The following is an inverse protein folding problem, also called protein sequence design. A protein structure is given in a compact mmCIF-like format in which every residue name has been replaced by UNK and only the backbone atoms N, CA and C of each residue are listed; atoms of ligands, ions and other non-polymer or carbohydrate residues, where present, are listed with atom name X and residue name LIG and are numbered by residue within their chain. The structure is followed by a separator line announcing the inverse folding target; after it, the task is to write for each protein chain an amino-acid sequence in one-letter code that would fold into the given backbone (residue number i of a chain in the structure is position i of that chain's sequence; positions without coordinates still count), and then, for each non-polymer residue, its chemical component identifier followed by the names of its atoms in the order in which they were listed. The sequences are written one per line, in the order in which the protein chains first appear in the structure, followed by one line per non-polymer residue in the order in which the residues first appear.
data_IF_709783311839
#
_entry.id   IF_709783311839
#
_cell.length_a   1.000
_cell.length_b   1.000
_cell.length_c   1.000
_cell.angle_alpha   90.00
_cell.angle_beta   90.00
_cell.angle_gamma   90.00
#
_symmetry.space_group_name_H-M   'P 1'
#
loop_
_entity.id
_entity.type
_entity.pdbx_description
1 polymer ?
2 non-polymer ?
3 non-polymer ?
4 non-polymer ?
5 non-polymer ?
6 non-polymer ?
7 water ?
#
# COMPACT_ATOMS: atom_id res chain seq x y z
N UNK A 6 9.91 -3.30 17.57
CA UNK A 6 10.49 -2.24 16.74
C UNK A 6 9.42 -1.23 16.33
N UNK A 7 8.25 -1.32 16.96
CA UNK A 7 7.16 -0.41 16.66
C UNK A 7 7.30 0.87 17.49
N UNK A 8 8.49 1.07 18.04
CA UNK A 8 8.78 2.25 18.84
C UNK A 8 8.76 3.50 17.98
N UNK A 9 8.04 4.53 18.42
CA UNK A 9 7.95 5.77 17.68
C UNK A 9 8.98 6.77 18.15
N UNK A 10 9.64 7.43 17.21
CA UNK A 10 10.63 8.45 17.56
C UNK A 10 9.93 9.75 17.91
N UNK A 11 10.72 10.77 18.24
CA UNK A 11 10.16 12.07 18.63
C UNK A 11 9.28 12.70 17.55
N UNK A 12 9.85 12.91 16.37
CA UNK A 12 9.12 13.52 15.26
C UNK A 12 7.87 12.74 14.88
N UNK A 13 7.95 11.42 14.97
CA UNK A 13 6.80 10.56 14.63
C UNK A 13 5.69 10.72 15.66
N UNK A 14 6.08 10.73 16.93
CA UNK A 14 5.12 10.90 18.01
C UNK A 14 4.43 12.26 17.92
N UNK A 15 5.19 13.28 17.57
CA UNK A 15 4.66 14.62 17.43
C UNK A 15 3.61 14.67 16.32
N UNK A 16 3.89 14.00 15.20
CA UNK A 16 2.97 13.98 14.07
C UNK A 16 1.66 13.25 14.40
N UNK A 17 1.78 12.15 15.13
CA UNK A 17 0.61 11.38 15.52
C UNK A 17 -0.30 12.21 16.43
N UNK A 18 0.32 12.89 17.40
CA UNK A 18 -0.43 13.74 18.33
C UNK A 18 -1.17 14.84 17.59
N UNK A 19 -0.47 15.47 16.64
CA UNK A 19 -1.07 16.54 15.85
C UNK A 19 -2.28 16.02 15.07
N UNK A 20 -2.14 14.84 14.48
CA UNK A 20 -3.24 14.25 13.72
C UNK A 20 -4.45 14.00 14.60
N UNK A 21 -4.22 13.41 15.77
CA UNK A 21 -5.30 13.12 16.71
C UNK A 21 -6.00 14.39 17.17
N UNK A 22 -5.20 15.41 17.49
CA UNK A 22 -5.74 16.68 17.94
C UNK A 22 -6.68 17.27 16.89
N UNK A 23 -6.23 17.25 15.63
CA UNK A 23 -7.04 17.78 14.54
C UNK A 23 -8.32 16.97 14.38
N UNK A 24 -8.18 15.65 14.45
CA UNK A 24 -9.31 14.75 14.30
C UNK A 24 -10.38 14.96 15.37
N UNK A 25 -9.94 15.16 16.61
CA UNK A 25 -10.87 15.37 17.71
C UNK A 25 -11.76 16.59 17.50
N UNK A 26 -11.25 17.58 16.79
CA UNK A 26 -12.02 18.80 16.52
C UNK A 26 -13.08 18.57 15.44
N UNK A 27 -13.00 17.42 14.77
CA UNK A 27 -13.96 17.08 13.73
C UNK A 27 -15.12 16.32 14.36
N UNK A 28 -16.34 16.75 14.07
CA UNK A 28 -17.52 16.10 14.62
C UNK A 28 -18.06 15.07 13.66
N UNK A 29 -19.37 14.89 13.66
CA UNK A 29 -20.01 13.95 12.77
C UNK A 29 -19.69 14.32 11.31
N UNK A 30 -19.34 13.32 10.50
CA UNK A 30 -19.02 13.57 9.10
C UNK A 30 -20.31 13.55 8.28
N UNK A 31 -20.54 14.61 7.52
CA UNK A 31 -21.75 14.71 6.71
C UNK A 31 -21.46 15.10 5.27
N UNK A 32 -22.19 14.48 4.35
CA UNK A 32 -22.02 14.72 2.93
C UNK A 32 -21.89 16.19 2.54
N UNK A 33 -22.82 17.02 3.00
CA UNK A 33 -22.85 18.45 2.65
C UNK A 33 -21.72 19.27 3.24
N UNK A 34 -20.94 18.69 4.14
CA UNK A 34 -19.84 19.41 4.78
C UNK A 34 -18.57 19.34 3.95
N UNK A 35 -18.63 18.66 2.81
CA UNK A 35 -17.46 18.47 1.97
C UNK A 35 -17.46 19.27 0.67
N UNK A 36 -16.29 19.80 0.34
CA UNK A 36 -16.11 20.56 -0.88
C UNK A 36 -15.02 19.86 -1.70
N UNK A 37 -15.38 19.42 -2.89
CA UNK A 37 -14.44 18.74 -3.75
C UNK A 37 -13.34 19.67 -4.23
N UNK A 38 -12.10 19.18 -4.25
CA UNK A 38 -10.97 19.97 -4.72
C UNK A 38 -10.43 19.36 -6.00
N UNK A 39 -10.35 18.04 -6.04
CA UNK A 39 -9.86 17.36 -7.25
C UNK A 39 -10.01 15.85 -7.15
N UNK A 40 -9.96 15.18 -8.29
CA UNK A 40 -10.06 13.74 -8.35
C UNK A 40 -8.65 13.17 -8.24
N UNK A 41 -8.42 12.35 -7.21
CA UNK A 41 -7.10 11.78 -6.99
C UNK A 41 -6.88 10.49 -7.79
N UNK A 42 -7.97 9.87 -8.19
CA UNK A 42 -7.88 8.64 -8.95
C UNK A 42 -9.14 7.83 -8.78
N UNK A 43 -9.24 6.75 -9.55
CA UNK A 43 -10.40 5.89 -9.48
C UNK A 43 -9.99 4.42 -9.47
N UNK A 44 -10.96 3.57 -9.17
CA UNK A 44 -10.74 2.13 -9.15
C UNK A 44 -12.07 1.46 -9.44
N UNK A 45 -12.03 0.15 -9.66
CA UNK A 45 -13.25 -0.60 -9.94
C UNK A 45 -14.04 -0.82 -8.65
N UNK A 46 -13.59 -0.18 -7.57
CA UNK A 46 -14.25 -0.26 -6.29
C UNK A 46 -14.92 1.08 -5.98
N UNK A 47 -14.24 2.16 -6.34
CA UNK A 47 -14.77 3.50 -6.12
C UNK A 47 -13.78 4.58 -6.58
N UNK A 48 -14.18 5.84 -6.41
CA UNK A 48 -13.36 6.97 -6.80
C UNK A 48 -12.81 7.68 -5.57
N UNK A 49 -11.72 8.40 -5.74
CA UNK A 49 -11.09 9.11 -4.64
C UNK A 49 -10.90 10.58 -4.98
N UNK A 50 -11.33 11.45 -4.07
CA UNK A 50 -11.23 12.87 -4.29
C UNK A 50 -10.44 13.55 -3.19
N UNK A 51 -9.77 14.64 -3.55
CA UNK A 51 -9.11 15.45 -2.56
C UNK A 51 -10.20 16.46 -2.21
N UNK A 52 -10.61 16.48 -0.95
CA UNK A 52 -11.70 17.36 -0.53
C UNK A 52 -11.32 18.23 0.63
N UNK A 53 -12.22 19.16 0.91
CA UNK A 53 -12.02 20.07 2.02
C UNK A 53 -13.21 19.94 2.94
N UNK A 54 -12.98 19.60 4.19
CA UNK A 54 -14.06 19.52 5.15
C UNK A 54 -14.34 20.97 5.53
N UNK A 55 -15.41 21.53 4.99
CA UNK A 55 -15.75 22.94 5.19
C UNK A 55 -15.69 23.47 6.63
N UNK A 56 -16.36 22.77 7.53
CA UNK A 56 -16.41 23.23 8.93
C UNK A 56 -15.04 23.35 9.59
N UNK A 57 -14.25 22.29 9.49
CA UNK A 57 -12.94 22.26 10.13
C UNK A 57 -11.85 22.90 9.28
N UNK A 58 -12.09 22.98 7.98
CA UNK A 58 -11.10 23.54 7.07
C UNK A 58 -10.01 22.50 6.76
N UNK A 59 -10.19 21.28 7.28
CA UNK A 59 -9.23 20.20 7.07
C UNK A 59 -9.31 19.66 5.65
N UNK A 60 -8.16 19.36 5.08
CA UNK A 60 -8.11 18.73 3.77
C UNK A 60 -8.08 17.23 3.99
N UNK A 61 -8.84 16.50 3.19
CA UNK A 61 -8.91 15.06 3.35
C UNK A 61 -8.99 14.37 2.01
N UNK A 62 -8.87 13.05 2.05
CA UNK A 62 -9.03 12.22 0.87
C UNK A 62 -10.36 11.52 1.10
N UNK A 63 -11.30 11.71 0.20
CA UNK A 63 -12.62 11.08 0.34
C UNK A 63 -12.81 10.01 -0.71
N UNK A 64 -12.99 8.78 -0.26
CA UNK A 64 -13.19 7.65 -1.17
C UNK A 64 -14.67 7.28 -1.23
N UNK A 65 -15.24 7.35 -2.43
CA UNK A 65 -16.65 7.04 -2.62
C UNK A 65 -16.87 5.67 -3.23
N UNK A 66 -17.49 4.78 -2.45
CA UNK A 66 -17.79 3.43 -2.91
C UNK A 66 -19.26 3.32 -3.26
N UNK A 67 -19.59 3.44 -4.54
CA UNK A 67 -20.97 3.36 -4.98
C UNK A 67 -21.55 1.96 -4.83
N UNK A 68 -22.47 1.81 -3.89
CA UNK A 68 -23.12 0.54 -3.62
C UNK A 68 -24.58 0.79 -3.27
N UNK A 69 -25.49 0.29 -4.11
CA UNK A 69 -26.92 0.46 -3.88
C UNK A 69 -27.47 -0.61 -2.95
N UNK A 70 -26.64 -1.04 -2.01
CA UNK A 70 -27.04 -2.06 -1.05
C UNK A 70 -28.12 -1.53 -0.12
N UNK A 71 -28.61 -2.38 0.77
CA UNK A 71 -29.64 -1.99 1.73
C UNK A 71 -29.04 -1.12 2.82
N UNK A 72 -29.87 -0.27 3.42
CA UNK A 72 -29.41 0.63 4.48
C UNK A 72 -28.81 -0.17 5.63
N UNK A 73 -29.01 -1.49 5.60
CA UNK A 73 -28.50 -2.37 6.64
C UNK A 73 -27.04 -2.71 6.41
N UNK A 74 -26.73 -3.24 5.22
CA UNK A 74 -25.37 -3.62 4.88
C UNK A 74 -24.37 -2.49 5.09
N UNK A 75 -24.69 -1.31 4.57
CA UNK A 75 -23.83 -0.14 4.69
C UNK A 75 -23.57 0.20 6.16
N UNK A 76 -24.57 -0.02 7.00
CA UNK A 76 -24.44 0.27 8.41
C UNK A 76 -23.43 -0.66 9.08
N UNK A 77 -23.40 -1.91 8.61
CA UNK A 77 -22.46 -2.89 9.15
C UNK A 77 -21.05 -2.58 8.68
N UNK A 78 -20.95 -1.97 7.49
CA UNK A 78 -19.66 -1.59 6.95
C UNK A 78 -19.10 -0.46 7.79
N UNK A 79 -19.91 0.58 7.97
CA UNK A 79 -19.51 1.74 8.77
C UNK A 79 -19.07 1.33 10.16
N UNK A 80 -19.80 0.38 10.75
CA UNK A 80 -19.49 -0.11 12.10
C UNK A 80 -18.14 -0.79 12.16
N UNK A 81 -17.88 -1.67 11.20
CA UNK A 81 -16.63 -2.41 11.15
C UNK A 81 -15.43 -1.48 10.98
N UNK A 82 -15.64 -0.37 10.26
CA UNK A 82 -14.58 0.60 10.03
C UNK A 82 -14.24 1.41 11.28
N UNK A 83 -15.21 1.52 12.19
CA UNK A 83 -15.00 2.28 13.43
C UNK A 83 -13.73 1.87 14.15
N UNK A 84 -13.26 0.66 13.88
CA UNK A 84 -12.05 0.16 14.51
C UNK A 84 -10.81 0.98 14.17
N UNK A 85 -10.85 1.64 13.01
CA UNK A 85 -9.73 2.45 12.56
C UNK A 85 -9.50 3.69 13.43
N UNK A 86 -10.47 3.99 14.29
CA UNK A 86 -10.34 5.16 15.18
C UNK A 86 -9.23 4.95 16.20
N UNK A 87 -8.82 3.71 16.37
CA UNK A 87 -7.74 3.40 17.31
C UNK A 87 -6.45 2.99 16.60
N UNK A 88 -6.53 2.88 15.27
CA UNK A 88 -5.36 2.50 14.46
C UNK A 88 -4.49 3.72 14.18
N UNK A 89 -3.45 3.89 15.00
CA UNK A 89 -2.54 5.02 14.85
C UNK A 89 -1.08 4.60 14.69
N UNK A 90 -0.59 4.66 13.47
CA UNK A 90 0.79 4.28 13.17
C UNK A 90 1.34 5.22 12.11
N UNK A 91 2.62 5.53 12.20
CA UNK A 91 3.24 6.42 11.23
C UNK A 91 3.30 5.73 9.86
N UNK A 92 2.93 4.45 9.83
CA UNK A 92 3.01 3.64 8.61
C UNK A 92 1.67 3.24 8.04
N UNK A 93 0.60 3.76 8.64
CA UNK A 93 -0.75 3.49 8.19
C UNK A 93 -1.46 4.81 7.94
N UNK A 94 -2.12 4.92 6.80
CA UNK A 94 -2.84 6.15 6.44
C UNK A 94 -3.89 6.49 7.48
N UNK A 95 -3.91 7.75 7.90
CA UNK A 95 -4.86 8.23 8.92
C UNK A 95 -6.33 8.10 8.51
N UNK A 96 -7.18 7.79 9.51
CA UNK A 96 -8.61 7.61 9.28
C UNK A 96 -9.41 8.71 10.00
N UNK A 97 -10.33 9.33 9.28
CA UNK A 97 -11.18 10.38 9.87
C UNK A 97 -12.54 9.84 10.26
N UNK A 98 -13.14 9.05 9.38
CA UNK A 98 -14.45 8.46 9.65
C UNK A 98 -15.11 7.99 8.36
N UNK A 99 -16.28 7.40 8.48
CA UNK A 99 -17.02 6.88 7.34
C UNK A 99 -18.52 7.12 7.52
N UNK A 100 -19.24 7.22 6.40
CA UNK A 100 -20.67 7.45 6.43
C UNK A 100 -21.29 7.10 5.08
N UNK A 101 -22.62 7.02 5.05
CA UNK A 101 -23.34 6.69 3.82
C UNK A 101 -24.19 7.88 3.38
N UNK A 102 -24.49 7.92 2.10
CA UNK A 102 -25.29 9.02 1.56
C UNK A 102 -25.47 8.89 0.05
N UNK A 103 -26.68 9.15 -0.42
CA UNK A 103 -27.00 9.09 -1.84
C UNK A 103 -26.54 7.80 -2.50
N UNK A 104 -26.78 6.67 -1.83
CA UNK A 104 -26.43 5.36 -2.37
C UNK A 104 -24.93 5.15 -2.55
N UNK A 105 -24.16 5.27 -1.47
CA UNK A 105 -22.72 5.10 -1.56
C UNK A 105 -22.03 5.38 -0.23
N UNK A 106 -21.07 4.52 0.10
CA UNK A 106 -20.30 4.69 1.33
C UNK A 106 -19.19 5.69 1.10
N UNK A 107 -18.90 6.50 2.11
CA UNK A 107 -17.83 7.48 2.01
C UNK A 107 -16.79 7.17 3.08
N UNK A 108 -15.53 7.13 2.67
CA UNK A 108 -14.44 6.87 3.60
C UNK A 108 -13.49 8.07 3.57
N UNK A 109 -13.33 8.72 4.71
CA UNK A 109 -12.50 9.89 4.80
C UNK A 109 -11.20 9.61 5.52
N UNK A 110 -10.09 9.87 4.84
CA UNK A 110 -8.78 9.58 5.39
C UNK A 110 -7.82 10.71 5.22
N UNK A 111 -6.64 10.53 5.78
CA UNK A 111 -5.57 11.49 5.67
C UNK A 111 -5.17 11.57 4.20
N UNK A 112 -4.99 12.79 3.71
CA UNK A 112 -4.60 13.00 2.33
C UNK A 112 -3.08 12.94 2.21
N UNK A 113 -2.58 12.16 1.24
CA UNK A 113 -1.14 12.02 1.02
C UNK A 113 -0.79 12.74 -0.27
N UNK A 114 -0.16 13.91 -0.15
CA UNK A 114 0.13 14.75 -1.32
C UNK A 114 1.14 14.23 -2.35
N UNK A 115 1.76 13.09 -2.05
CA UNK A 115 2.74 12.50 -2.96
C UNK A 115 2.09 11.45 -3.87
N UNK A 116 0.87 11.06 -3.54
CA UNK A 116 0.14 10.05 -4.33
C UNK A 116 0.60 8.63 -3.97
N UNK A 117 0.29 7.68 -4.84
CA UNK A 117 0.65 6.28 -4.63
C UNK A 117 1.95 5.93 -5.38
N UNK A 118 2.60 4.84 -4.98
CA UNK A 118 3.87 4.47 -5.61
C UNK A 118 3.73 4.12 -7.08
N UNK A 119 2.54 3.69 -7.48
CA UNK A 119 2.33 3.40 -8.88
C UNK A 119 2.44 4.70 -9.69
N UNK A 120 1.91 5.79 -9.13
CA UNK A 120 1.99 7.11 -9.77
C UNK A 120 3.42 7.60 -9.76
N UNK A 121 4.07 7.45 -8.61
CA UNK A 121 5.45 7.89 -8.48
C UNK A 121 6.36 7.15 -9.46
N UNK A 122 6.12 5.85 -9.63
CA UNK A 122 6.92 5.03 -10.54
C UNK A 122 6.83 5.53 -11.98
N UNK A 123 5.62 5.87 -12.40
CA UNK A 123 5.39 6.37 -13.76
C UNK A 123 6.29 7.55 -14.06
N UNK A 124 6.41 8.45 -13.08
CA UNK A 124 7.24 9.64 -13.23
C UNK A 124 8.73 9.37 -13.06
N UNK A 125 9.07 8.42 -12.21
CA UNK A 125 10.46 8.11 -11.95
C UNK A 125 11.10 7.25 -13.03
N UNK A 126 10.31 6.33 -13.60
CA UNK A 126 10.81 5.39 -14.59
C UNK A 126 11.15 4.15 -13.78
N UNK A 127 12.04 4.33 -12.83
CA UNK A 127 12.39 3.30 -11.87
C UNK A 127 12.90 3.95 -10.60
N UNK A 128 12.64 3.31 -9.46
CA UNK A 128 12.98 3.87 -8.16
C UNK A 128 14.30 3.28 -7.62
N UNK A 129 15.21 4.15 -7.20
CA UNK A 129 16.54 3.73 -6.71
C UNK A 129 16.48 2.78 -5.52
N UNK A 130 17.39 1.82 -5.49
CA UNK A 130 17.45 0.84 -4.42
C UNK A 130 17.39 1.46 -3.01
N UNK A 131 18.16 2.52 -2.79
CA UNK A 131 18.18 3.14 -1.46
C UNK A 131 16.82 3.71 -1.11
N UNK A 132 16.09 4.18 -2.10
CA UNK A 132 14.76 4.69 -1.86
C UNK A 132 13.86 3.50 -1.55
N UNK A 133 14.06 2.39 -2.26
CA UNK A 133 13.24 1.20 -2.00
C UNK A 133 13.54 0.60 -0.62
N UNK A 134 14.71 0.91 -0.07
CA UNK A 134 15.07 0.44 1.26
C UNK A 134 14.14 1.09 2.30
N UNK A 135 13.86 2.38 2.12
CA UNK A 135 12.96 3.09 3.04
C UNK A 135 11.52 2.61 2.86
N UNK A 136 11.15 2.34 1.62
CA UNK A 136 9.81 1.83 1.33
C UNK A 136 9.62 0.46 2.01
N UNK A 137 10.62 -0.40 1.88
CA UNK A 137 10.59 -1.74 2.46
C UNK A 137 10.43 -1.66 3.99
N UNK A 138 11.19 -0.76 4.61
CA UNK A 138 11.10 -0.60 6.06
C UNK A 138 9.68 -0.23 6.45
N UNK A 139 9.14 0.77 5.76
CA UNK A 139 7.78 1.24 6.03
C UNK A 139 6.74 0.15 5.87
N UNK A 140 6.82 -0.60 4.77
CA UNK A 140 5.86 -1.66 4.51
C UNK A 140 5.89 -2.76 5.58
N UNK A 141 7.09 -3.17 5.96
CA UNK A 141 7.25 -4.22 6.98
C UNK A 141 6.69 -3.76 8.32
N UNK A 142 7.01 -2.53 8.69
CA UNK A 142 6.53 -1.98 9.95
C UNK A 142 5.02 -1.77 9.92
N UNK A 143 4.49 -1.43 8.76
CA UNK A 143 3.06 -1.26 8.60
C UNK A 143 2.34 -2.60 8.76
N UNK A 144 2.88 -3.64 8.13
CA UNK A 144 2.30 -4.96 8.24
C UNK A 144 2.42 -5.47 9.67
N UNK A 145 3.55 -5.17 10.29
CA UNK A 145 3.80 -5.58 11.67
C UNK A 145 2.76 -4.96 12.59
N UNK A 146 2.53 -3.65 12.41
CA UNK A 146 1.55 -2.93 13.23
C UNK A 146 0.13 -3.49 13.08
N UNK A 147 -0.30 -3.71 11.85
CA UNK A 147 -1.64 -4.23 11.59
C UNK A 147 -1.83 -5.59 12.25
N UNK A 148 -0.81 -6.43 12.13
CA UNK A 148 -0.84 -7.76 12.71
C UNK A 148 -0.88 -7.69 14.23
N UNK A 149 0.01 -6.87 14.79
CA UNK A 149 0.14 -6.74 16.23
C UNK A 149 -1.02 -6.04 16.93
N UNK A 150 -1.35 -4.83 16.49
CA UNK A 150 -2.40 -4.06 17.13
C UNK A 150 -3.83 -4.42 16.71
N UNK A 151 -4.00 -4.84 15.47
CA UNK A 151 -5.32 -5.17 14.96
C UNK A 151 -5.52 -6.63 14.60
N UNK A 152 -4.47 -7.44 14.80
CA UNK A 152 -4.53 -8.86 14.50
C UNK A 152 -5.11 -9.15 13.13
N UNK A 153 -4.59 -8.45 12.12
CA UNK A 153 -5.05 -8.64 10.75
C UNK A 153 -3.89 -8.49 9.76
N UNK A 154 -4.12 -8.91 8.53
CA UNK A 154 -3.13 -8.78 7.48
C UNK A 154 -3.65 -7.73 6.50
N UNK A 155 -2.80 -7.25 5.60
CA UNK A 155 -3.21 -6.23 4.64
C UNK A 155 -4.15 -6.82 3.60
N UNK A 156 -3.72 -7.93 3.00
CA UNK A 156 -4.49 -8.67 1.99
C UNK A 156 -4.39 -8.09 0.60
N UNK A 157 -3.92 -6.86 0.48
CA UNK A 157 -3.83 -6.25 -0.84
C UNK A 157 -2.64 -5.30 -1.02
N UNK A 158 -1.45 -5.79 -0.73
CA UNK A 158 -0.24 -4.97 -0.90
C UNK A 158 0.07 -4.85 -2.39
N UNK A 159 0.29 -3.63 -2.84
CA UNK A 159 0.64 -3.35 -4.23
C UNK A 159 1.07 -1.90 -4.33
N UNK A 160 1.68 -1.50 -5.43
CA UNK A 160 2.17 -0.12 -5.56
C UNK A 160 1.09 0.94 -5.31
N UNK A 161 -0.10 0.74 -5.87
CA UNK A 161 -1.17 1.72 -5.71
C UNK A 161 -1.67 1.83 -4.27
N UNK A 162 -1.28 0.87 -3.44
CA UNK A 162 -1.70 0.87 -2.04
C UNK A 162 -0.61 1.33 -1.06
N UNK A 163 0.46 1.89 -1.60
CA UNK A 163 1.53 2.44 -0.77
C UNK A 163 1.57 3.92 -1.11
N UNK A 164 1.19 4.76 -0.15
CA UNK A 164 1.13 6.20 -0.40
C UNK A 164 2.27 6.93 0.28
N UNK A 165 2.68 8.04 -0.31
CA UNK A 165 3.81 8.82 0.20
C UNK A 165 3.46 10.31 0.26
N UNK A 166 4.25 11.09 0.98
CA UNK A 166 3.98 12.53 1.06
C UNK A 166 5.24 13.40 1.12
N UNK A 167 5.04 14.70 0.86
CA UNK A 167 6.13 15.67 0.85
C UNK A 167 6.87 15.69 2.16
N UNK A 168 6.29 15.10 3.20
CA UNK A 168 6.94 15.04 4.51
C UNK A 168 7.93 13.86 4.54
N UNK A 169 7.89 13.04 3.50
CA UNK A 169 8.79 11.90 3.42
C UNK A 169 8.18 10.66 4.08
N UNK A 170 6.88 10.71 4.37
CA UNK A 170 6.21 9.57 4.98
C UNK A 170 5.78 8.57 3.93
N UNK A 171 5.73 7.30 4.33
CA UNK A 171 5.33 6.20 3.48
C UNK A 171 4.35 5.40 4.30
N UNK A 172 3.13 5.24 3.77
CA UNK A 172 2.07 4.59 4.50
C UNK A 172 1.22 3.66 3.66
N UNK A 173 0.65 2.66 4.33
CA UNK A 173 -0.22 1.69 3.67
C UNK A 173 -1.66 2.14 3.77
N UNK A 174 -2.45 1.81 2.75
CA UNK A 174 -3.86 2.13 2.73
C UNK A 174 -4.63 0.97 2.09
N UNK A 175 -5.94 1.00 2.21
CA UNK A 175 -6.78 -0.05 1.63
C UNK A 175 -6.51 -1.46 2.12
N UNK A 176 -6.20 -1.61 3.41
CA UNK A 176 -6.02 -2.93 3.99
C UNK A 176 -7.45 -3.46 4.27
N UNK A 177 -7.60 -4.79 4.31
CA UNK A 177 -8.91 -5.39 4.53
C UNK A 177 -9.31 -5.37 6.01
N UNK A 178 -9.96 -4.30 6.43
CA UNK A 178 -10.37 -4.17 7.83
C UNK A 178 -11.83 -4.55 8.09
N UNK A 179 -12.70 -4.36 7.09
CA UNK A 179 -14.11 -4.68 7.23
C UNK A 179 -14.46 -5.90 6.40
N UNK A 180 -14.65 -7.05 7.06
CA UNK A 180 -14.97 -8.29 6.37
C UNK A 180 -16.16 -8.09 5.43
N UNK A 181 -17.16 -7.38 5.89
CA UNK A 181 -18.35 -7.11 5.10
C UNK A 181 -18.01 -6.37 3.81
N UNK A 182 -17.19 -5.33 3.94
CA UNK A 182 -16.79 -4.55 2.77
C UNK A 182 -16.08 -5.47 1.78
N UNK A 183 -15.19 -6.32 2.29
CA UNK A 183 -14.47 -7.24 1.44
C UNK A 183 -15.49 -8.17 0.78
N UNK A 184 -16.45 -8.64 1.57
CA UNK A 184 -17.51 -9.53 1.07
C UNK A 184 -18.33 -8.82 0.01
N UNK A 185 -18.95 -7.71 0.40
CA UNK A 185 -19.78 -6.94 -0.51
C UNK A 185 -18.99 -6.62 -1.77
N UNK A 186 -17.71 -6.31 -1.60
CA UNK A 186 -16.85 -5.97 -2.72
C UNK A 186 -16.42 -7.23 -3.47
N UNK A 187 -15.96 -8.23 -2.73
CA UNK A 187 -15.55 -9.50 -3.33
C UNK A 187 -16.72 -10.28 -3.90
N UNK A 188 -17.89 -9.64 -4.01
CA UNK A 188 -19.05 -10.30 -4.60
C UNK A 188 -19.02 -9.93 -6.06
N UNK A 189 -18.90 -8.63 -6.32
CA UNK A 189 -18.73 -8.14 -7.67
C UNK A 189 -17.28 -8.48 -7.95
N UNK A 190 -16.43 -7.47 -8.08
CA UNK A 190 -14.97 -7.63 -8.24
C UNK A 190 -14.25 -6.44 -8.79
N UNK A 191 -13.28 -6.74 -9.66
CA UNK A 191 -12.44 -5.77 -10.32
C UNK A 191 -11.43 -5.09 -9.44
N UNK A 192 -10.44 -5.88 -9.04
CA UNK A 192 -9.32 -5.45 -8.20
C UNK A 192 -8.22 -6.48 -8.50
N UNK A 193 -7.23 -6.07 -9.29
CA UNK A 193 -6.16 -6.95 -9.74
C UNK A 193 -5.67 -8.03 -8.77
N UNK A 194 -5.44 -9.22 -9.34
CA UNK A 194 -4.93 -10.36 -8.59
C UNK A 194 -3.46 -10.57 -8.96
N UNK A 195 -2.94 -9.69 -9.83
CA UNK A 195 -1.56 -9.80 -10.31
C UNK A 195 -0.45 -9.76 -9.24
N UNK A 196 -0.78 -9.30 -8.03
CA UNK A 196 0.23 -9.26 -6.95
C UNK A 196 -0.05 -10.28 -5.86
N UNK A 197 -1.01 -11.16 -6.13
CA UNK A 197 -1.37 -12.19 -5.15
C UNK A 197 -0.38 -13.35 -5.14
N UNK A 198 -0.10 -13.87 -3.95
CA UNK A 198 0.86 -14.95 -3.78
C UNK A 198 0.36 -16.24 -4.42
N UNK A 199 1.29 -17.09 -4.82
CA UNK A 199 0.93 -18.37 -5.43
C UNK A 199 -0.01 -19.17 -4.54
N UNK A 200 0.26 -19.21 -3.24
CA UNK A 200 -0.60 -19.95 -2.31
C UNK A 200 -2.02 -19.42 -2.28
N UNK A 201 -2.18 -18.10 -2.37
CA UNK A 201 -3.51 -17.51 -2.36
C UNK A 201 -4.24 -17.79 -3.67
N UNK A 202 -3.47 -17.85 -4.76
CA UNK A 202 -4.04 -18.14 -6.08
C UNK A 202 -4.39 -19.62 -6.21
N UNK A 203 -3.88 -20.42 -5.28
CA UNK A 203 -4.12 -21.85 -5.30
C UNK A 203 -5.14 -22.25 -4.24
N UNK A 204 -5.44 -21.30 -3.35
CA UNK A 204 -6.39 -21.55 -2.27
C UNK A 204 -5.81 -22.48 -1.20
N UNK A 205 -4.52 -22.33 -0.91
CA UNK A 205 -3.85 -23.15 0.09
C UNK A 205 -3.45 -22.38 1.36
N UNK A 206 -2.52 -21.44 1.21
CA UNK A 206 -2.05 -20.64 2.35
C UNK A 206 -2.54 -19.21 2.23
N UNK A 207 -2.93 -18.63 3.36
CA UNK A 207 -3.45 -17.27 3.38
C UNK A 207 -3.13 -16.62 4.73
N UNK A 208 -1.97 -15.98 4.80
CA UNK A 208 -1.54 -15.32 6.03
C UNK A 208 -0.65 -14.12 5.69
N UNK A 209 -0.03 -13.54 6.72
CA UNK A 209 0.85 -12.39 6.52
C UNK A 209 1.93 -12.70 5.50
N UNK A 210 2.30 -13.98 5.41
CA UNK A 210 3.31 -14.40 4.44
C UNK A 210 2.90 -13.99 3.03
N UNK A 211 1.61 -14.03 2.76
CA UNK A 211 1.06 -13.67 1.45
C UNK A 211 1.32 -12.20 1.11
N UNK A 212 1.29 -11.36 2.14
CA UNK A 212 1.53 -9.92 1.98
C UNK A 212 3.01 -9.65 1.71
N UNK A 213 3.87 -10.50 2.25
CA UNK A 213 5.32 -10.38 2.06
C UNK A 213 5.68 -10.64 0.61
N UNK A 214 5.00 -11.61 -0.01
CA UNK A 214 5.21 -11.92 -1.41
C UNK A 214 4.82 -10.72 -2.26
N UNK A 215 3.64 -10.15 -1.97
CA UNK A 215 3.14 -8.99 -2.72
C UNK A 215 4.10 -7.83 -2.62
N UNK A 216 4.69 -7.65 -1.45
CA UNK A 216 5.66 -6.58 -1.25
C UNK A 216 6.89 -6.83 -2.10
N UNK A 217 7.39 -8.05 -2.07
CA UNK A 217 8.58 -8.40 -2.85
C UNK A 217 8.36 -8.15 -4.33
N UNK A 218 7.18 -8.53 -4.82
CA UNK A 218 6.83 -8.35 -6.22
C UNK A 218 6.74 -6.86 -6.57
N UNK A 219 6.10 -6.10 -5.69
CA UNK A 219 5.97 -4.65 -5.88
C UNK A 219 7.35 -4.00 -5.88
N UNK A 220 8.24 -4.49 -5.02
CA UNK A 220 9.62 -3.96 -4.96
C UNK A 220 10.35 -4.18 -6.28
N UNK A 221 10.23 -5.40 -6.83
CA UNK A 221 10.89 -5.71 -8.10
C UNK A 221 10.36 -4.81 -9.21
N UNK A 222 9.04 -4.71 -9.30
CA UNK A 222 8.43 -3.84 -10.31
C UNK A 222 8.98 -2.43 -10.22
N UNK A 223 9.05 -1.90 -8.99
CA UNK A 223 9.52 -0.54 -8.79
C UNK A 223 11.00 -0.37 -9.09
N UNK A 224 11.78 -1.42 -8.79
CA UNK A 224 13.21 -1.38 -9.06
C UNK A 224 13.53 -1.40 -10.56
N UNK A 225 12.82 -2.23 -11.31
CA UNK A 225 13.10 -2.34 -12.76
C UNK A 225 12.24 -1.45 -13.65
N UNK A 226 11.15 -0.93 -13.10
CA UNK A 226 10.27 -0.02 -13.86
C UNK A 226 9.22 -0.73 -14.71
N UNK A 227 8.86 -1.96 -14.36
CA UNK A 227 7.85 -2.70 -15.11
C UNK A 227 7.39 -3.91 -14.33
N UNK A 228 6.11 -4.25 -14.44
CA UNK A 228 5.58 -5.44 -13.78
C UNK A 228 6.45 -6.58 -14.31
N UNK A 229 7.18 -7.23 -13.41
CA UNK A 229 8.18 -8.23 -13.78
C UNK A 229 7.74 -9.61 -14.26
N UNK A 230 6.44 -9.83 -14.45
CA UNK A 230 5.98 -11.13 -14.92
C UNK A 230 5.21 -11.00 -16.24
N UNK A 231 5.65 -11.74 -17.27
CA UNK A 231 6.79 -12.66 -17.15
C UNK A 231 8.12 -11.91 -17.20
N UNK A 232 9.19 -12.63 -16.89
CA UNK A 232 10.53 -12.06 -16.87
C UNK A 232 10.96 -11.44 -18.20
N UNK A 233 11.72 -10.36 -18.12
CA UNK A 233 12.20 -9.67 -19.31
C UNK A 233 13.20 -10.53 -20.07
N UNK A 234 13.68 -10.01 -21.20
CA UNK A 234 14.66 -10.70 -22.02
C UNK A 234 15.93 -9.87 -22.05
N UNK A 235 17.01 -10.43 -22.60
CA UNK A 235 18.27 -9.72 -22.70
C UNK A 235 18.05 -8.38 -23.37
N UNK A 236 17.16 -8.37 -24.36
CA UNK A 236 16.83 -7.16 -25.09
C UNK A 236 16.29 -6.09 -24.14
N UNK A 237 15.25 -6.45 -23.38
CA UNK A 237 14.66 -5.52 -22.42
C UNK A 237 15.71 -5.06 -21.41
N UNK A 238 16.39 -6.01 -20.81
CA UNK A 238 17.43 -5.71 -19.81
C UNK A 238 18.40 -4.64 -20.30
N UNK A 239 19.02 -4.91 -21.45
CA UNK A 239 19.98 -3.97 -22.04
C UNK A 239 19.31 -2.64 -22.36
N UNK A 240 18.01 -2.66 -22.58
CA UNK A 240 17.27 -1.44 -22.88
C UNK A 240 16.97 -0.68 -21.59
N UNK A 241 16.59 -1.42 -20.55
CA UNK A 241 16.25 -0.83 -19.26
C UNK A 241 17.44 -0.24 -18.51
N UNK A 242 18.56 -0.95 -18.53
CA UNK A 242 19.76 -0.51 -17.81
C UNK A 242 20.97 -0.28 -18.70
N UNK A 243 20.77 -0.35 -20.02
CA UNK A 243 21.87 -0.14 -20.96
C UNK A 243 22.83 -1.32 -21.02
N UNK A 244 22.83 -2.13 -19.96
CA UNK A 244 23.70 -3.30 -19.89
N UNK A 274 0.77 -10.37 -25.83
CA UNK A 274 0.68 -10.01 -24.42
C UNK A 274 0.05 -11.11 -23.58
N UNK A 275 0.14 -10.98 -22.27
CA UNK A 275 -0.40 -11.98 -21.37
C UNK A 275 -1.73 -11.58 -20.75
N UNK A 276 -2.75 -12.39 -20.99
CA UNK A 276 -4.07 -12.14 -20.41
C UNK A 276 -3.96 -12.39 -18.91
N UNK A 277 -4.82 -11.75 -18.14
CA UNK A 277 -4.79 -11.91 -16.69
C UNK A 277 -4.76 -13.37 -16.24
N UNK A 278 -5.62 -14.20 -16.80
CA UNK A 278 -5.68 -15.62 -16.42
C UNK A 278 -4.36 -16.36 -16.71
N UNK A 279 -3.67 -15.96 -17.77
CA UNK A 279 -2.39 -16.57 -18.12
C UNK A 279 -1.37 -16.17 -17.08
N UNK A 280 -1.40 -14.90 -16.70
CA UNK A 280 -0.49 -14.36 -15.71
C UNK A 280 -0.60 -15.14 -14.41
N UNK A 281 -1.83 -15.29 -13.93
CA UNK A 281 -2.08 -16.01 -12.68
C UNK A 281 -1.54 -17.44 -12.70
N UNK A 282 -1.70 -18.12 -13.84
CA UNK A 282 -1.21 -19.49 -13.96
C UNK A 282 0.32 -19.51 -13.93
N UNK A 283 0.93 -18.54 -14.62
CA UNK A 283 2.38 -18.41 -14.68
C UNK A 283 2.93 -18.25 -13.27
N UNK A 284 2.34 -17.34 -12.51
CA UNK A 284 2.78 -17.07 -11.15
C UNK A 284 2.76 -18.34 -10.31
N UNK A 285 1.68 -19.12 -10.45
CA UNK A 285 1.53 -20.34 -9.69
C UNK A 285 2.45 -21.47 -10.16
N UNK A 286 2.71 -21.53 -11.47
CA UNK A 286 3.51 -22.62 -12.05
C UNK A 286 4.98 -22.37 -12.35
N UNK A 287 5.34 -21.11 -12.58
CA UNK A 287 6.73 -20.81 -12.93
C UNK A 287 7.53 -20.29 -11.74
N UNK A 288 8.85 -20.25 -11.91
CA UNK A 288 9.72 -19.76 -10.85
C UNK A 288 9.49 -18.27 -10.66
N UNK A 289 9.64 -17.82 -9.42
CA UNK A 289 9.43 -16.41 -9.09
C UNK A 289 10.35 -15.47 -9.83
N UNK A 290 9.92 -14.23 -9.99
CA UNK A 290 10.76 -13.24 -10.65
C UNK A 290 11.89 -12.88 -9.69
N UNK A 291 12.93 -12.25 -10.23
CA UNK A 291 14.07 -11.84 -9.43
C UNK A 291 14.66 -10.58 -10.05
N UNK A 292 15.48 -9.86 -9.30
CA UNK A 292 16.12 -8.66 -9.83
C UNK A 292 17.28 -9.08 -10.72
N UNK A 293 17.61 -8.24 -11.70
CA UNK A 293 18.74 -8.54 -12.58
C UNK A 293 20.03 -8.40 -11.79
N UNK A 294 21.05 -9.17 -12.16
CA UNK A 294 22.33 -9.11 -11.47
C UNK A 294 23.15 -7.92 -11.92
N UNK A 295 24.13 -7.54 -11.12
CA UNK A 295 25.03 -6.43 -11.48
C UNK A 295 24.51 -5.03 -11.14
N UNK A 296 23.24 -4.78 -11.40
CA UNK A 296 22.68 -3.45 -11.15
C UNK A 296 22.22 -3.16 -9.71
N UNK A 297 21.95 -4.21 -8.95
CA UNK A 297 21.51 -4.05 -7.57
C UNK A 297 22.43 -4.78 -6.62
N UNK A 298 22.54 -4.29 -5.39
CA UNK A 298 23.40 -4.90 -4.40
C UNK A 298 22.91 -6.32 -4.14
N UNK A 299 23.80 -7.20 -3.72
CA UNK A 299 23.44 -8.59 -3.44
C UNK A 299 22.51 -8.66 -2.24
N UNK A 300 22.65 -7.70 -1.33
CA UNK A 300 21.77 -7.66 -0.16
C UNK A 300 20.32 -7.39 -0.57
N UNK A 301 20.13 -6.48 -1.53
CA UNK A 301 18.79 -6.18 -2.02
C UNK A 301 18.22 -7.39 -2.77
N UNK A 302 19.05 -8.01 -3.60
CA UNK A 302 18.61 -9.20 -4.35
C UNK A 302 18.19 -10.31 -3.38
N UNK A 303 19.00 -10.52 -2.35
CA UNK A 303 18.70 -11.56 -1.37
C UNK A 303 17.40 -11.25 -0.64
N UNK A 304 17.20 -9.99 -0.34
CA UNK A 304 15.99 -9.53 0.34
C UNK A 304 14.72 -9.86 -0.47
N UNK A 305 14.67 -9.43 -1.71
CA UNK A 305 13.49 -9.72 -2.53
C UNK A 305 13.33 -11.22 -2.76
N UNK A 306 14.47 -11.92 -2.92
CA UNK A 306 14.45 -13.38 -3.10
C UNK A 306 13.76 -14.07 -1.93
N UNK A 307 14.07 -13.62 -0.71
CA UNK A 307 13.48 -14.23 0.48
C UNK A 307 12.00 -13.92 0.63
N UNK A 308 11.57 -12.84 -0.03
CA UNK A 308 10.18 -12.43 -0.03
C UNK A 308 9.40 -13.23 -1.07
N UNK A 309 10.10 -13.59 -2.14
CA UNK A 309 9.47 -14.25 -3.28
C UNK A 309 9.57 -15.77 -3.35
N UNK A 310 9.92 -16.40 -2.24
CA UNK A 310 10.00 -17.86 -2.20
C UNK A 310 8.55 -18.37 -2.31
N UNK A 311 8.27 -19.21 -3.31
CA UNK A 311 6.91 -19.70 -3.52
C UNK A 311 6.27 -20.38 -2.32
N UNK A 312 7.05 -21.19 -1.62
CA UNK A 312 6.57 -21.90 -0.44
C UNK A 312 6.48 -20.94 0.73
N UNK A 313 5.26 -20.57 1.11
CA UNK A 313 5.03 -19.63 2.20
C UNK A 313 5.73 -20.00 3.49
N UNK A 314 6.05 -21.27 3.64
CA UNK A 314 6.73 -21.76 4.84
C UNK A 314 8.23 -21.46 4.78
N UNK A 315 8.78 -21.49 3.57
CA UNK A 315 10.22 -21.22 3.38
C UNK A 315 10.47 -19.71 3.23
N UNK A 316 9.44 -18.99 2.81
CA UNK A 316 9.50 -17.55 2.62
C UNK A 316 9.73 -16.87 3.97
N UNK A 317 10.55 -15.80 3.97
CA UNK A 317 10.86 -15.10 5.21
C UNK A 317 9.60 -14.52 5.82
N UNK A 318 9.63 -14.30 7.14
CA UNK A 318 8.50 -13.69 7.83
C UNK A 318 8.87 -12.29 8.28
N UNK A 319 7.92 -11.57 8.85
CA UNK A 319 8.15 -10.19 9.24
C UNK A 319 9.33 -9.99 10.19
N UNK A 320 9.46 -10.88 11.16
CA UNK A 320 10.54 -10.77 12.13
C UNK A 320 11.90 -10.99 11.48
N UNK A 321 11.95 -11.89 10.52
CA UNK A 321 13.19 -12.18 9.81
C UNK A 321 13.57 -11.05 8.86
N UNK A 322 12.57 -10.47 8.21
CA UNK A 322 12.82 -9.38 7.28
C UNK A 322 13.34 -8.14 8.01
N UNK A 323 12.79 -7.89 9.19
CA UNK A 323 13.18 -6.73 9.98
C UNK A 323 14.66 -6.71 10.34
N UNK A 324 15.29 -7.88 10.39
CA UNK A 324 16.70 -7.95 10.72
C UNK A 324 17.54 -8.36 9.52
N UNK A 325 16.91 -8.44 8.35
CA UNK A 325 17.64 -8.79 7.14
C UNK A 325 18.73 -7.75 6.92
N UNK A 326 19.87 -8.19 6.38
CA UNK A 326 20.99 -7.28 6.11
C UNK A 326 20.59 -6.07 5.27
N UNK A 327 19.67 -6.26 4.33
CA UNK A 327 19.23 -5.13 3.48
C UNK A 327 18.50 -4.09 4.33
N UNK A 328 17.70 -4.56 5.28
CA UNK A 328 16.92 -3.69 6.15
C UNK A 328 17.82 -2.97 7.15
N UNK A 329 18.74 -3.72 7.74
CA UNK A 329 19.67 -3.14 8.69
C UNK A 329 20.49 -2.04 8.03
N UNK A 330 21.02 -2.32 6.85
CA UNK A 330 21.78 -1.32 6.09
C UNK A 330 20.91 -0.11 5.74
N UNK A 331 19.72 -0.36 5.19
CA UNK A 331 18.82 0.72 4.81
C UNK A 331 18.43 1.57 6.01
N UNK A 332 18.09 0.93 7.12
CA UNK A 332 17.68 1.66 8.30
C UNK A 332 18.77 2.60 8.80
N UNK A 333 20.01 2.24 8.58
CA UNK A 333 21.13 3.06 9.03
C UNK A 333 21.54 4.09 7.98
N UNK A 334 20.92 4.05 6.82
CA UNK A 334 21.23 5.01 5.76
C UNK A 334 20.44 6.30 5.97
N UNK A 335 21.10 7.43 5.79
CA UNK A 335 20.43 8.72 5.93
C UNK A 335 19.94 9.13 4.56
N UNK A 336 18.74 8.71 4.22
CA UNK A 336 18.16 8.99 2.91
C UNK A 336 17.10 10.06 2.98
N UNK A 337 17.26 11.09 2.17
CA UNK A 337 16.30 12.18 2.13
C UNK A 337 15.18 11.83 1.17
N UNK A 338 14.29 10.95 1.62
CA UNK A 338 13.18 10.51 0.79
C UNK A 338 12.30 11.65 0.29
N UNK A 339 11.96 12.58 1.19
CA UNK A 339 11.12 13.73 0.84
C UNK A 339 11.73 14.49 -0.31
N UNK A 340 13.03 14.76 -0.21
CA UNK A 340 13.76 15.49 -1.26
C UNK A 340 13.69 14.77 -2.60
N UNK A 341 14.06 13.50 -2.61
CA UNK A 341 14.04 12.70 -3.82
C UNK A 341 12.65 12.67 -4.41
N UNK A 342 11.66 12.52 -3.55
CA UNK A 342 10.27 12.44 -4.00
C UNK A 342 9.81 13.73 -4.66
N UNK A 343 10.00 14.85 -3.98
CA UNK A 343 9.57 16.13 -4.53
C UNK A 343 10.24 16.45 -5.87
N UNK A 344 11.53 16.12 -5.99
CA UNK A 344 12.28 16.37 -7.22
C UNK A 344 11.78 15.49 -8.35
N UNK A 345 11.38 14.28 -8.01
CA UNK A 345 10.92 13.29 -8.98
C UNK A 345 9.54 13.56 -9.54
N UNK A 346 8.61 13.96 -8.69
CA UNK A 346 7.25 14.23 -9.13
C UNK A 346 7.03 15.70 -9.43
N UNK A 347 7.99 16.53 -9.03
CA UNK A 347 7.95 17.96 -9.31
C UNK A 347 7.08 18.76 -8.35
N UNK A 348 7.29 18.57 -7.05
CA UNK A 348 6.54 19.31 -6.03
C UNK A 348 7.29 20.57 -5.60
#
# INVERSE_FOLDING_TARGET
GKKLEELELDEQQRKRLEAFLTQKQKVGELKDDDFEKISELGAGNGGVVFKVSHKPSGLVMARKLIHLEIKPAIRNQIIRELQVLHECNSPYIVGFYGAFYSDGEISICMEHMDGGSLDQVLKKAGRIPEQILGKVSIAVIKGLTYLREKHKIMHRDVKPSNILVNSRGEIKLCDFGVSGQLIDSMANSFVGTRSYMSPERLQGTHYSVQSDIWSMGLSLVEMAVGRYPIPPPDAKELELMFGCQVEGDAAETPPRPRTPGRPLNKFGMDSRPPMAIFELLDYIVNEPPPKLPSGVFSLEFQDFVNKCLIKNPAERADLKQLMVHAFIKRSDAEEVDFAGWLCSTIGLNQPSTPTHAAGV
#
